data_IF_300272066236
#
_entry.id   IF_300272066236
#
_cell.length_a   1.000
_cell.length_b   1.000
_cell.length_c   1.000
_cell.angle_alpha   90.00
_cell.angle_beta   90.00
_cell.angle_gamma   90.00
#
_symmetry.space_group_name_H-M   'P 1'
#
loop_
_entity.id
_entity.type
_entity.pdbx_description
1 polymer ?
#
# COMPACT_ATOMS: atom_id res chain seq x y z
N UNK A 1 -6.39 42.36 85.96
CA UNK A 1 -6.89 41.39 85.22
C UNK A 1 -6.02 41.70 83.39
N UNK A 2 -4.94 40.63 83.29
CA UNK A 2 -4.54 41.26 81.78
C UNK A 2 -5.58 40.53 80.83
N UNK A 3 -5.08 41.41 79.30
CA UNK A 3 -6.47 40.88 77.89
C UNK A 3 -5.38 40.11 77.91
N UNK A 4 -5.72 38.82 76.99
CA UNK A 4 -5.47 38.07 76.25
C UNK A 4 -5.70 38.40 74.54
N UNK A 5 -4.41 38.94 74.09
CA UNK A 5 -4.41 39.06 72.61
C UNK A 5 -4.62 37.54 72.11
N UNK A 6 -5.50 38.00 70.54
CA UNK A 6 -5.75 36.48 70.11
C UNK A 6 -4.80 36.09 69.01
N UNK A 7 -4.40 35.08 69.10
CA UNK A 7 -3.06 34.30 68.30
C UNK A 7 -3.47 34.33 66.64
N UNK A 8 -2.81 35.43 65.84
CA UNK A 8 -2.93 35.37 64.53
C UNK A 8 -2.76 33.56 63.91
N UNK A 9 -3.56 33.02 63.21
CA UNK A 9 -3.60 32.15 62.87
C UNK A 9 -2.85 32.68 61.35
N UNK A 10 -1.53 32.03 61.25
CA UNK A 10 -0.86 31.98 59.35
C UNK A 10 -1.58 30.74 58.68
N UNK A 11 -2.65 31.17 58.02
CA UNK A 11 -3.39 30.82 56.76
C UNK A 11 -2.39 30.97 55.45
N UNK A 12 -1.67 29.90 55.48
CA UNK A 12 -1.13 29.44 53.86
C UNK A 12 -2.32 30.12 53.25
N UNK A 13 -2.52 30.70 52.16
CA UNK A 13 -3.52 30.99 50.83
C UNK A 13 -3.69 29.45 50.55
N UNK A 14 -4.92 28.90 50.52
CA UNK A 14 -5.35 27.92 50.03
C UNK A 14 -5.40 27.83 48.55
N UNK A 15 -4.76 26.85 48.10
CA UNK A 15 -4.62 26.86 45.94
C UNK A 15 -6.21 27.15 45.70
N UNK A 16 -6.24 28.27 44.60
CA UNK A 16 -7.78 28.46 44.23
C UNK A 16 -7.39 27.39 42.65
N UNK A 17 -7.77 25.91 43.16
CA UNK A 17 -7.70 25.57 41.85
C UNK A 17 -8.99 25.56 41.15
N UNK A 18 -9.13 26.82 40.36
CA UNK A 18 -10.49 26.79 39.29
C UNK A 18 -10.54 25.69 38.20
N UNK A 19 -11.20 24.45 38.36
CA UNK A 19 -11.37 23.35 37.61
C UNK A 19 -12.16 24.52 36.32
N UNK A 20 -11.74 24.19 35.12
CA UNK A 20 -12.33 24.61 33.92
C UNK A 20 -14.09 23.58 34.12
N UNK A 21 -15.11 24.40 34.35
CA UNK A 21 -16.46 24.03 34.53
C UNK A 21 -17.57 23.87 33.32
N UNK A 22 -16.91 24.77 32.13
CA UNK A 22 -17.76 24.97 31.11
C UNK A 22 -16.91 24.48 29.63
N UNK A 23 -17.11 24.05 28.46
CA UNK A 23 -16.66 23.85 27.26
C UNK A 23 -15.27 22.68 27.23
N UNK A 24 -15.30 22.22 28.10
CA UNK A 24 -14.36 20.72 28.22
C UNK A 24 -15.03 19.70 27.25
N UNK A 25 -15.90 19.39 27.32
CA UNK A 25 -16.61 18.34 26.24
C UNK A 25 -16.64 18.63 24.75
N UNK A 26 -17.57 20.10 24.92
CA UNK A 26 -17.12 20.71 23.16
C UNK A 26 -15.52 21.23 23.04
N UNK A 27 -14.83 21.35 23.56
CA UNK A 27 -13.11 21.18 22.90
C UNK A 27 -12.61 20.15 22.34
N UNK A 28 -12.65 19.29 23.53
CA UNK A 28 -12.53 17.99 23.06
C UNK A 28 -12.79 16.97 22.07
N UNK A 29 -14.15 16.97 21.84
CA UNK A 29 -15.20 16.61 20.72
C UNK A 29 -14.47 17.29 19.18
N UNK A 30 -14.58 18.79 19.39
CA UNK A 30 -14.06 19.17 18.35
C UNK A 30 -12.79 19.31 18.17
N UNK A 31 -11.49 18.68 19.28
CA UNK A 31 -10.43 18.28 18.55
C UNK A 31 -10.32 16.77 18.08
N UNK A 32 -11.19 15.62 18.55
CA UNK A 32 -11.25 14.73 18.15
C UNK A 32 -12.04 14.82 16.57
N UNK A 33 -12.85 15.35 16.12
CA UNK A 33 -13.39 15.59 14.91
C UNK A 33 -12.54 16.06 13.83
N UNK A 34 -11.33 17.27 14.58
CA UNK A 34 -10.02 18.02 13.74
C UNK A 34 -9.35 16.19 13.23
N UNK A 35 -8.92 15.65 14.21
CA UNK A 35 -7.65 14.28 14.24
C UNK A 35 -8.61 13.68 13.12
N UNK A 36 -9.88 13.24 12.99
CA UNK A 36 -10.81 12.45 12.66
C UNK A 36 -10.45 12.95 11.35
N UNK A 37 -10.80 14.01 10.83
CA UNK A 37 -10.43 14.69 9.35
C UNK A 37 -9.17 14.74 8.80
N UNK A 38 -8.47 14.80 9.67
CA UNK A 38 -7.01 14.68 9.18
C UNK A 38 -6.68 12.87 8.33
N UNK A 39 -7.03 12.24 9.54
CA UNK A 39 -6.80 11.08 9.45
C UNK A 39 -7.81 10.03 8.09
N UNK A 40 -8.76 10.98 8.25
CA UNK A 40 -9.40 10.58 6.95
C UNK A 40 -8.80 10.58 5.67
N UNK A 41 -8.28 11.66 5.41
CA UNK A 41 -7.51 12.11 4.32
C UNK A 41 -6.36 11.68 4.36
N UNK A 42 -5.34 11.31 5.48
CA UNK A 42 -4.06 10.64 5.38
C UNK A 42 -4.42 8.96 4.66
N UNK A 43 -5.53 8.57 5.40
CA UNK A 43 -5.37 7.02 5.01
C UNK A 43 -5.79 6.84 3.72
N UNK A 44 -6.74 7.11 2.59
CA UNK A 44 -6.56 6.62 1.17
C UNK A 44 -5.39 7.87 0.34
N UNK A 45 -4.86 8.52 0.92
CA UNK A 45 -3.32 9.10 0.43
C UNK A 45 -2.72 8.31 0.80
N UNK A 46 -2.40 7.75 1.80
CA UNK A 46 -1.34 6.17 2.36
C UNK A 46 -1.67 5.12 1.33
N UNK A 47 -2.95 5.01 1.21
CA UNK A 47 -3.31 3.74 0.40
C UNK A 47 -2.89 4.02 -1.13
N UNK A 48 -3.31 4.95 -1.63
CA UNK A 48 -3.28 5.22 -3.09
C UNK A 48 -1.63 5.41 -3.14
N UNK A 49 -0.55 6.18 -2.48
CA UNK A 49 0.83 6.13 -2.45
C UNK A 49 1.82 4.87 -2.40
N UNK A 50 1.29 4.19 -1.07
CA UNK A 50 1.92 2.73 -1.25
C UNK A 50 1.46 1.28 -1.79
N UNK A 51 0.14 1.44 -2.45
CA UNK A 51 -0.60 0.29 -3.29
C UNK A 51 -0.86 0.80 -4.15
N UNK A 52 -1.60 1.83 -4.78
CA UNK A 52 -2.32 1.99 -5.78
C UNK A 52 -0.91 2.37 -7.18
N UNK A 53 -0.08 3.34 -6.71
CA UNK A 53 0.90 4.04 -7.39
C UNK A 53 2.10 3.34 -7.41
N UNK A 54 2.41 2.43 -6.75
CA UNK A 54 3.70 0.79 -7.24
C UNK A 54 2.96 0.31 -7.94
N UNK A 55 1.58 -0.40 -7.93
CA UNK A 55 1.29 -1.44 -8.71
C UNK A 55 0.75 -0.57 -10.22
N UNK A 56 0.69 0.47 -10.59
CA UNK A 56 0.79 1.15 -12.13
C UNK A 56 2.20 1.84 -12.65
N UNK A 57 2.82 1.94 -11.76
CA UNK A 57 4.41 1.69 -12.27
C UNK A 57 5.09 0.42 -12.16
N UNK A 58 4.80 -0.39 -11.58
CA UNK A 58 5.04 -1.97 -12.06
C UNK A 58 4.55 -1.95 -13.60
N UNK A 59 3.28 -1.93 -13.54
CA UNK A 59 2.44 -2.27 -15.10
C UNK A 59 3.21 -0.85 -16.13
N UNK A 60 3.19 0.18 -15.49
CA UNK A 60 4.15 0.56 -16.78
C UNK A 60 5.55 0.65 -17.63
N UNK A 61 6.32 -0.13 -15.98
CA UNK A 61 7.68 -0.48 -16.61
C UNK A 61 7.47 -1.76 -16.84
N UNK A 62 6.71 -2.65 -17.20
CA UNK A 62 6.24 -4.45 -17.86
C UNK A 62 6.37 -3.71 -18.75
N UNK A 63 5.45 -3.13 -19.37
CA UNK A 63 5.11 -2.59 -20.60
C UNK A 63 6.42 -1.85 -21.54
N UNK A 64 6.93 -1.24 -20.51
CA UNK A 64 7.75 -0.15 -21.42
C UNK A 64 8.62 -0.67 -22.14
N UNK A 65 9.27 -1.80 -21.94
CA UNK A 65 10.28 -2.68 -22.59
C UNK A 65 9.61 -4.49 -23.08
N UNK A 66 8.24 -4.48 -23.27
CA UNK A 66 8.07 -5.53 -23.08
C UNK A 66 7.67 -5.89 -24.72
N UNK A 67 8.30 -6.91 -25.29
CA UNK A 67 8.63 -7.08 -26.36
C UNK A 67 7.50 -8.76 -26.26
N UNK A 68 6.29 -8.57 -26.75
CA UNK A 68 5.09 -9.54 -27.34
C UNK A 68 5.66 -10.93 -27.81
N UNK A 69 6.31 -11.18 -29.00
CA UNK A 69 7.02 -11.82 -29.81
C UNK A 69 8.12 -12.55 -28.89
N UNK A 70 8.90 -12.11 -28.16
CA UNK A 70 9.85 -13.00 -27.32
C UNK A 70 9.19 -13.54 -26.15
N UNK A 71 8.20 -12.73 -25.76
CA UNK A 71 7.46 -13.63 -24.34
C UNK A 71 6.73 -14.87 -25.35
N UNK A 72 5.82 -14.46 -26.73
CA UNK A 72 5.18 -15.42 -26.98
C UNK A 72 6.30 -17.10 -27.51
N UNK A 73 7.43 -16.74 -27.38
CA UNK A 73 8.44 -17.60 -28.38
C UNK A 73 9.13 -18.08 -27.01
N UNK A 74 9.18 -17.42 -25.46
CA UNK A 74 9.19 -18.28 -24.83
C UNK A 74 8.48 -19.46 -23.80
N UNK A 75 6.73 -19.28 -24.52
CA UNK A 75 5.88 -19.33 -24.15
C UNK A 75 5.50 -20.38 -24.82
N UNK A 76 5.74 -20.40 -26.20
CA UNK A 76 5.95 -21.47 -27.07
C UNK A 76 7.04 -22.76 -26.89
N UNK A 77 8.06 -22.28 -26.97
CA UNK A 77 9.66 -23.06 -26.09
C UNK A 77 9.64 -23.42 -24.87
N UNK A 78 8.57 -23.14 -24.19
CA UNK A 78 8.35 -23.65 -22.71
C UNK A 78 7.02 -24.89 -22.55
N UNK A 79 6.10 -25.11 -23.91
CA UNK A 79 5.45 -26.09 -24.32
C UNK A 79 3.86 -25.77 -23.84
N UNK A 80 3.79 -24.34 -23.12
CA UNK A 80 2.71 -23.96 -22.41
C UNK A 80 1.26 -23.42 -23.30
N UNK A 81 1.57 -23.50 -24.34
CA UNK A 81 0.58 -23.52 -25.82
C UNK A 81 0.60 -24.42 -26.63
N UNK A 82 -1.07 -25.24 -26.19
CA UNK A 82 -1.56 -26.12 -26.96
C UNK A 82 -1.98 -26.01 -28.33
N UNK A 83 -2.37 -24.95 -28.84
CA UNK A 83 -2.52 -24.44 -30.14
C UNK A 83 -1.17 -24.13 -30.92
N UNK A 84 -0.25 -24.02 -30.42
CA UNK A 84 0.92 -23.87 -30.95
C UNK A 84 2.33 -24.50 -30.02
N UNK A 85 2.52 -26.11 -30.31
CA UNK A 85 3.10 -26.71 -29.63
C UNK A 85 4.06 -26.71 -30.51
N UNK A 86 5.44 -26.68 -29.43
CA UNK A 86 6.67 -26.58 -29.64
C UNK A 86 7.15 -27.18 -30.70
N UNK A 87 7.91 -26.96 -31.72
CA UNK A 87 7.98 -28.03 -33.03
C UNK A 87 8.83 -28.39 -32.37
N UNK A 88 8.80 -30.23 -33.06
CA UNK A 88 9.21 -31.07 -32.33
C UNK A 88 10.40 -31.29 -33.02
N UNK A 89 11.57 -30.72 -32.49
CA UNK A 89 12.99 -31.54 -33.08
C UNK A 89 12.77 -33.14 -32.92
N UNK A 90 12.25 -34.27 -33.52
CA UNK A 90 12.38 -35.16 -33.86
C UNK A 90 10.95 -35.70 -33.88
N UNK A 91 10.27 -36.07 -35.07
CA UNK A 91 10.22 -37.29 -35.60
C UNK A 91 10.93 -37.21 -36.95
N UNK A 92 12.32 -37.55 -36.84
CA UNK A 92 12.73 -38.39 -38.67
C UNK A 92 11.56 -39.76 -38.69
N UNK A 93 11.30 -39.54 -40.07
CA UNK A 93 10.23 -40.59 -40.29
C UNK A 93 10.82 -40.04 -41.96
N UNK A 94 12.14 -41.31 -42.21
CA UNK A 94 12.41 -42.36 -43.89
C UNK A 94 11.23 -41.85 -44.44
N UNK A 95 11.29 -41.01 -45.28
CA UNK A 95 10.40 -41.96 -46.15
C UNK A 95 10.73 -41.65 -47.85
N UNK A 96 11.68 -42.95 -48.34
CA UNK A 96 11.98 -43.22 -49.53
C UNK A 96 10.90 -42.80 -51.10
N UNK A 97 11.76 -41.63 -51.85
CA UNK A 97 11.27 -41.82 -53.02
C UNK A 97 12.36 -41.37 -54.10
N UNK A 98 12.86 -42.41 -54.21
CA UNK A 98 13.73 -42.99 -55.56
C UNK A 98 12.63 -42.28 -56.60
N UNK A 99 13.09 -41.52 -57.21
CA UNK A 99 12.52 -41.29 -58.65
C UNK A 99 13.87 -40.49 -59.88
N UNK A 100 14.74 -41.19 -59.98
CA UNK A 100 15.33 -41.35 -61.83
C UNK A 100 16.27 -39.84 -61.74
N UNK A 101 17.08 -40.43 -62.21
CA UNK A 101 17.98 -40.15 -63.59
C UNK A 101 19.19 -40.60 -63.75
N UNK A 102 19.14 -41.82 -64.36
CA UNK A 102 20.32 -42.43 -64.90
C UNK A 102 20.02 -42.96 -66.71
N UNK A 103 20.22 -41.99 -67.25
CA UNK A 103 21.11 -41.95 -68.27
C UNK A 103 20.87 -40.73 -69.35
#
# INVERSE_FOLDING_TARGET
>A
MSKAKPAAMSGKPQPKIKFPIHDTHLKKSLSHVKTACILALLAPFCFYMLHNLPRKMKYKKFYSSYDPLDAFDRMQSGGYLSSCPKESKSDKKDDKKDDKKKK
#
